data_IF_895539323059
#
_entry.id   IF_895539323059
#
_cell.length_a   1.000
_cell.length_b   1.000
_cell.length_c   1.000
_cell.angle_alpha   90.00
_cell.angle_beta   90.00
_cell.angle_gamma   90.00
#
_symmetry.space_group_name_H-M   'P 1'
#
loop_
_entity.id
_entity.type
_entity.pdbx_description
1 polymer ?
#
# COMPACT_ATOMS: atom_id res chain seq x y z
N UNK A 1 9.90 40.77 -24.93
CA UNK A 1 10.16 40.45 -23.61
C UNK A 1 9.19 39.69 -23.18
N UNK A 2 9.55 38.33 -22.41
CA UNK A 2 7.99 37.53 -21.46
C UNK A 2 8.23 37.89 -20.32
N UNK A 3 6.82 38.84 -20.36
CA UNK A 3 7.10 38.91 -18.05
C UNK A 3 6.72 37.50 -17.58
N UNK A 4 7.76 37.26 -17.17
CA UNK A 4 7.35 36.20 -16.44
C UNK A 4 7.37 36.62 -15.10
N UNK A 5 6.27 36.47 -14.38
CA UNK A 5 5.47 37.02 -13.03
C UNK A 5 5.87 35.23 -12.42
N UNK A 6 7.24 36.32 -11.21
CA UNK A 6 7.56 34.72 -10.21
C UNK A 6 6.24 34.79 -9.44
N UNK A 7 5.51 33.23 -9.56
CA UNK A 7 5.08 33.25 -8.98
C UNK A 7 5.26 33.11 -7.33
N UNK A 8 5.22 33.50 -6.68
CA UNK A 8 5.28 33.57 -5.16
C UNK A 8 4.83 32.41 -4.36
N UNK A 9 5.27 31.37 -4.16
CA UNK A 9 4.73 30.50 -3.67
C UNK A 9 4.36 31.01 -2.53
N UNK A 10 3.07 31.32 -2.30
CA UNK A 10 2.06 31.97 -0.96
C UNK A 10 1.80 30.15 0.01
N UNK A 11 2.31 30.45 0.82
CA UNK A 11 2.04 29.60 2.02
C UNK A 11 1.06 29.39 2.62
N UNK A 12 0.10 28.33 2.79
CA UNK A 12 -1.26 28.49 3.48
C UNK A 12 -1.41 28.95 4.97
N UNK A 13 -1.68 30.09 5.37
CA UNK A 13 -1.72 30.58 6.77
C UNK A 13 -2.96 30.78 6.92
N UNK A 14 -3.87 30.26 8.11
CA UNK A 14 -5.60 30.37 8.51
C UNK A 14 -5.21 32.42 8.79
N UNK A 15 -6.51 32.67 8.45
CA UNK A 15 -7.04 34.19 9.18
C UNK A 15 -6.87 34.07 10.66
N UNK A 16 -5.39 34.95 10.91
CA UNK A 16 -5.52 35.34 12.35
C UNK A 16 -6.57 36.12 13.08
N UNK A 17 -6.77 36.56 14.56
CA UNK A 17 -7.68 37.25 15.15
C UNK A 17 -7.72 38.56 14.74
N UNK A 18 -6.62 38.99 14.70
CA UNK A 18 -6.41 40.81 13.71
C UNK A 18 -6.84 40.61 12.44
N UNK A 19 -6.76 39.51 11.69
CA UNK A 19 -7.45 39.55 10.41
C UNK A 19 -8.83 39.65 10.54
N UNK A 20 -9.50 39.27 11.40
CA UNK A 20 -10.89 38.56 11.59
C UNK A 20 -11.71 40.10 12.26
N UNK A 21 -10.93 40.64 13.21
CA UNK A 21 -11.26 41.70 13.31
C UNK A 21 -11.21 42.68 12.36
N UNK A 22 -10.24 42.83 11.36
CA UNK A 22 -10.39 43.80 10.28
C UNK A 22 -11.21 43.34 9.37
N UNK A 23 -11.84 41.98 9.54
CA UNK A 23 -12.86 41.77 8.19
C UNK A 23 -14.41 42.16 9.03
N UNK A 24 -14.65 41.97 10.42
CA UNK A 24 -15.45 42.45 11.00
C UNK A 24 -15.92 43.91 11.08
N UNK A 25 -14.98 44.61 11.10
CA UNK A 25 -15.19 46.31 11.25
C UNK A 25 -15.24 46.64 9.84
N UNK A 26 -14.46 46.08 8.45
CA UNK A 26 -14.62 46.37 7.19
C UNK A 26 -15.86 45.54 6.81
N UNK A 27 -16.55 44.65 7.14
CA UNK A 27 -17.73 44.04 6.98
C UNK A 27 -18.84 45.24 7.13
N UNK A 28 -18.61 45.59 8.57
CA UNK A 28 -19.78 46.55 9.17
C UNK A 28 -20.03 47.98 8.61
N UNK A 29 -19.01 48.65 8.03
CA UNK A 29 -18.80 49.56 7.69
C UNK A 29 -18.88 49.19 5.86
N UNK A 30 -19.50 48.51 5.34
CA UNK A 30 -20.34 48.35 3.61
C UNK A 30 -19.29 47.68 2.58
N UNK A 31 -17.52 47.71 3.27
CA UNK A 31 -16.50 47.38 2.04
C UNK A 31 -16.72 45.81 1.81
N UNK A 32 -16.63 45.83 0.30
CA UNK A 32 -17.20 45.02 -0.42
C UNK A 32 -16.31 43.54 -0.13
N UNK A 33 -16.09 42.29 -0.21
CA UNK A 33 -15.49 41.29 -0.35
C UNK A 33 -14.00 41.49 -1.07
N UNK A 34 -13.96 42.22 -2.10
CA UNK A 34 -12.71 42.42 -2.97
C UNK A 34 -11.93 43.57 -1.73
N UNK A 35 -12.62 44.45 -1.38
CA UNK A 35 -11.70 45.72 -1.02
C UNK A 35 -11.10 44.94 0.49
N UNK A 36 -11.98 44.28 1.30
CA UNK A 36 -11.33 43.80 2.26
C UNK A 36 -10.55 42.25 1.80
N UNK A 37 -10.09 42.08 1.25
CA UNK A 37 -9.16 40.89 0.87
C UNK A 37 -7.73 41.60 -0.14
N UNK A 38 -8.31 42.95 -0.53
CA UNK A 38 -7.14 43.76 -0.90
C UNK A 38 -5.95 44.36 0.32
N UNK A 39 -7.17 44.40 1.25
CA UNK A 39 -6.86 45.69 2.61
C UNK A 39 -5.58 44.40 3.20
N UNK A 40 -6.47 43.26 3.31
CA UNK A 40 -5.61 42.14 4.35
C UNK A 40 -4.22 41.30 3.51
N UNK A 41 -4.17 42.13 2.21
CA UNK A 41 -3.57 41.51 1.14
C UNK A 41 -3.38 39.67 0.76
N UNK A 42 -5.45 39.36 1.34
CA UNK A 42 -5.69 37.83 1.12
C UNK A 42 -6.17 37.78 -0.22
N UNK A 43 -6.41 36.49 -0.57
CA UNK A 43 -7.45 36.06 -1.76
C UNK A 43 -8.91 36.12 -1.60
N UNK A 44 -9.36 36.62 -2.39
CA UNK A 44 -11.10 37.44 -2.05
C UNK A 44 -11.47 35.72 -1.37
N UNK A 45 -11.98 34.42 -2.51
CA UNK A 45 -12.19 33.43 -1.72
C UNK A 45 -11.92 33.02 -0.22
N UNK A 46 -10.63 33.60 0.51
CA UNK A 46 -10.80 33.43 1.40
C UNK A 46 -11.53 34.04 2.68
N UNK A 47 -11.52 35.28 2.49
CA UNK A 47 -12.80 36.33 3.29
C UNK A 47 -14.45 35.75 2.49
N UNK A 48 -14.35 35.44 1.45
CA UNK A 48 -15.66 34.77 1.00
C UNK A 48 -15.82 33.35 2.06
N UNK A 49 -15.32 32.57 2.22
CA UNK A 49 -14.93 31.30 2.94
C UNK A 49 -15.39 31.73 4.31
N UNK A 50 -14.64 32.32 4.79
CA UNK A 50 -14.61 32.66 6.26
C UNK A 50 -16.26 33.36 6.54
N UNK A 51 -16.54 34.11 5.74
CA UNK A 51 -17.88 34.54 5.90
C UNK A 51 -19.49 33.99 5.92
N UNK A 52 -18.99 32.82 4.94
CA UNK A 52 -19.97 32.21 4.89
C UNK A 52 -20.43 31.22 5.53
N UNK A 53 -18.98 30.48 6.43
CA UNK A 53 -18.84 29.39 7.51
C UNK A 53 -18.93 30.50 8.99
N UNK A 54 -18.95 31.66 9.19
CA UNK A 54 -19.09 31.95 10.58
C UNK A 54 -20.05 33.14 10.56
N UNK A 55 -20.53 33.72 9.56
CA UNK A 55 -21.32 34.93 9.83
C UNK A 55 -23.06 34.09 9.49
N UNK A 56 -23.88 34.75 11.06
CA UNK A 56 -25.07 33.90 11.41
C UNK A 56 -26.01 34.22 9.83
N UNK A 57 -26.65 33.32 9.86
CA UNK A 57 -27.48 33.51 8.60
C UNK A 57 -28.88 34.30 9.21
N UNK A 58 -29.14 35.47 8.63
CA UNK A 58 -30.36 35.88 9.08
C UNK A 58 -31.16 36.29 7.93
N UNK A 59 -32.21 35.05 7.14
CA UNK A 59 -33.30 35.50 5.97
C UNK A 59 -33.53 36.90 6.75
N UNK A 60 -33.41 37.74 5.49
CA UNK A 60 -34.42 38.73 4.74
C UNK A 60 -35.29 38.68 3.82
N UNK A 61 -36.35 38.56 3.79
CA UNK A 61 -37.97 38.52 2.91
C UNK A 61 -36.94 39.14 1.85
N UNK A 62 -37.34 38.68 0.31
CA UNK A 62 -37.48 38.87 -1.04
C UNK A 62 -38.02 40.59 -1.23
N UNK A 63 -37.07 41.01 -1.54
CA UNK A 63 -37.57 42.22 -2.86
C UNK A 63 -36.32 42.12 -4.20
N UNK A 64 -36.51 41.97 -4.79
CA UNK A 64 -35.90 42.20 -6.43
C UNK A 64 -34.49 41.55 -6.48
N UNK A 65 -34.69 40.24 -6.37
CA UNK A 65 -33.82 39.06 -7.09
C UNK A 65 -32.45 38.60 -6.62
N UNK A 66 -31.48 39.54 -5.97
CA UNK A 66 -30.31 39.40 -5.59
C UNK A 66 -30.59 39.43 -3.83
N UNK A 67 -30.58 37.78 -3.84
CA UNK A 67 -30.16 37.48 -2.42
C UNK A 67 -29.03 38.08 -1.59
N UNK A 68 -28.85 38.97 -1.29
CA UNK A 68 -27.47 39.18 -0.27
C UNK A 68 -27.59 38.39 1.00
N UNK A 69 -27.14 38.13 1.57
CA UNK A 69 -26.98 37.36 2.93
C UNK A 69 -26.15 38.20 3.97
N UNK A 70 -26.94 38.60 4.81
CA UNK A 70 -26.47 39.91 5.77
C UNK A 70 -26.74 39.14 7.33
N UNK A 71 -25.77 38.09 7.13
CA UNK A 71 -25.58 38.50 8.50
C UNK A 71 -24.42 38.67 9.46
N UNK A 72 -24.82 39.42 10.36
CA UNK A 72 -23.63 39.63 11.31
C UNK A 72 -22.35 38.68 11.41
N UNK A 73 -21.20 38.89 11.34
CA UNK A 73 -19.90 38.61 11.70
C UNK A 73 -19.65 38.83 12.62
N UNK A 74 -18.77 38.13 13.46
CA UNK A 74 -18.35 38.37 14.99
C UNK A 74 -16.97 37.34 14.69
N UNK A 75 -16.25 38.36 14.80
CA UNK A 75 -14.66 37.84 14.73
C UNK A 75 -14.21 36.96 16.04
N UNK A 76 -14.84 37.02 17.13
CA UNK A 76 -14.65 36.56 18.34
C UNK A 76 -15.29 34.98 18.26
N UNK A 77 -16.67 34.98 17.98
CA UNK A 77 -17.31 33.60 17.39
C UNK A 77 -16.19 32.85 16.56
N UNK A 78 -16.20 33.83 15.40
CA UNK A 78 -14.74 32.80 14.17
C UNK A 78 -14.14 32.09 15.04
N UNK A 79 -13.63 33.11 15.87
CA UNK A 79 -11.84 32.58 15.83
C UNK A 79 -11.81 31.62 17.22
N UNK A 80 -13.25 31.66 17.68
CA UNK A 80 -13.76 30.76 19.01
C UNK A 80 -13.93 29.44 18.28
N UNK A 81 -14.70 29.30 17.35
CA UNK A 81 -14.73 28.22 16.73
C UNK A 81 -13.81 27.37 16.15
N UNK A 82 -12.94 28.61 15.02
CA UNK A 82 -12.03 28.43 14.60
C UNK A 82 -10.66 27.60 15.51
N UNK A 83 -10.73 27.66 16.69
CA UNK A 83 -9.46 27.34 17.88
C UNK A 83 -10.37 25.91 18.20
N UNK A 84 -11.56 26.01 19.05
CA UNK A 84 -12.37 24.45 18.98
C UNK A 84 -12.41 23.63 17.89
N UNK A 85 -12.65 23.55 16.52
CA UNK A 85 -12.25 23.20 15.62
C UNK A 85 -10.97 22.31 15.51
N UNK A 86 -9.80 23.24 15.84
CA UNK A 86 -8.36 22.50 15.40
C UNK A 86 -8.30 21.80 16.88
N UNK A 87 -8.70 22.70 17.99
CA UNK A 87 -8.55 21.06 19.14
C UNK A 87 -9.45 20.29 19.45
N UNK A 88 -10.54 19.90 18.69
CA UNK A 88 -10.98 18.81 18.22
C UNK A 88 -10.74 17.76 17.33
N UNK A 89 -10.08 18.36 15.88
CA UNK A 89 -9.58 17.51 14.76
C UNK A 89 -8.60 17.09 14.97
N UNK A 90 -7.53 16.90 16.56
CA UNK A 90 -6.58 15.73 16.99
C UNK A 90 -7.29 14.76 17.79
N UNK A 91 -8.56 14.80 18.02
CA UNK A 91 -9.35 13.96 18.51
C UNK A 91 -9.80 13.45 17.21
N UNK A 92 -9.99 13.26 16.10
CA UNK A 92 -10.54 13.20 14.84
C UNK A 92 -10.64 11.29 14.53
N UNK A 93 -9.46 10.88 15.67
CA UNK A 93 -9.07 9.30 15.73
C UNK A 93 -10.78 8.73 16.57
N UNK A 94 -11.00 9.59 17.17
CA UNK A 94 -11.96 9.01 18.03
C UNK A 94 -13.52 8.77 17.67
N UNK A 95 -13.70 9.36 15.95
CA UNK A 95 -14.95 8.38 14.92
C UNK A 95 -14.26 7.43 14.83
N UNK A 96 -13.55 6.60 14.70
CA UNK A 96 -12.86 4.73 14.66
C UNK A 96 -13.65 4.20 15.92
N UNK A 97 -14.09 4.85 17.05
CA UNK A 97 -14.74 4.03 18.03
C UNK A 97 -16.35 4.37 17.93
N UNK A 98 -16.77 5.58 17.29
CA UNK A 98 -18.06 6.52 17.66
C UNK A 98 -18.66 5.59 16.02
N UNK A 99 -17.67 5.15 14.95
CA UNK A 99 -18.54 4.60 13.56
C UNK A 99 -18.43 3.14 13.99
N UNK A 100 -19.43 2.04 14.16
CA UNK A 100 -19.31 1.03 14.43
C UNK A 100 -18.48 0.09 12.77
N UNK A 101 -18.95 1.04 12.02
CA UNK A 101 -18.45 0.57 10.88
C UNK A 101 -16.92 0.59 10.05
N UNK A 102 -16.61 2.04 10.63
CA UNK A 102 -15.15 2.16 10.73
C UNK A 102 -14.36 1.53 11.27
N UNK A 103 -14.74 1.03 12.66
CA UNK A 103 -13.91 0.07 13.91
C UNK A 103 -13.85 -0.88 13.11
N UNK A 104 -15.08 -1.55 12.90
CA UNK A 104 -15.12 -3.07 12.49
C UNK A 104 -13.98 -3.13 11.35
N UNK A 105 -14.34 -2.65 9.50
CA UNK A 105 -13.46 -2.25 8.89
C UNK A 105 -12.03 -2.17 9.20
N UNK A 106 -11.60 -1.01 10.28
CA UNK A 106 -10.14 -0.91 10.61
C UNK A 106 -9.49 -2.26 11.48
N UNK A 107 -10.49 -2.47 12.19
CA UNK A 107 -9.64 -4.29 13.26
C UNK A 107 -9.43 -5.41 12.31
N UNK A 108 -10.76 -5.91 11.46
CA UNK A 108 -10.90 -6.53 10.76
C UNK A 108 -9.16 -7.03 9.75
N UNK A 109 -9.29 -5.59 9.14
CA UNK A 109 -8.31 -5.35 7.91
C UNK A 109 -6.67 -5.81 8.88
N UNK A 110 -6.57 -5.10 10.10
CA UNK A 110 -5.28 -5.30 10.72
C UNK A 110 -4.91 -6.36 11.35
N UNK A 111 -6.55 -7.03 11.41
CA UNK A 111 -6.13 -8.52 11.76
C UNK A 111 -5.49 -9.51 10.85
N UNK A 112 -6.14 -9.25 9.74
CA UNK A 112 -5.46 -10.45 8.43
C UNK A 112 -3.90 -9.39 7.65
N UNK A 113 -3.22 -8.47 8.98
CA UNK A 113 -1.99 -8.09 8.50
C UNK A 113 -2.18 -6.91 7.32
N UNK A 114 -2.96 -6.30 7.22
CA UNK A 114 -2.83 -4.97 6.70
C UNK A 114 -2.16 -3.71 7.57
N UNK A 115 -1.49 -2.91 6.89
CA UNK A 115 -1.14 -1.77 7.05
C UNK A 115 -1.94 -0.65 7.37
N UNK A 116 -1.88 0.44 8.55
CA UNK A 116 -2.59 1.99 8.58
C UNK A 116 -2.37 2.20 7.07
N UNK A 117 -1.28 2.15 5.80
CA UNK A 117 -1.26 3.19 4.82
C UNK A 117 -2.05 1.98 3.69
N UNK A 118 -2.34 0.56 4.23
CA UNK A 118 -2.96 -0.10 3.42
C UNK A 118 -4.40 0.06 3.56
N UNK A 119 -5.15 0.34 4.82
CA UNK A 119 -6.57 0.95 5.00
C UNK A 119 -7.03 1.83 4.46
N UNK A 120 -5.57 2.74 4.29
CA UNK A 120 -6.12 4.29 3.77
C UNK A 120 -6.05 4.29 2.48
N UNK A 121 -5.51 3.63 1.87
CA UNK A 121 -5.74 3.44 0.46
C UNK A 121 -6.38 2.96 -0.10
N UNK A 122 -7.53 1.71 0.79
CA UNK A 122 -8.76 1.48 0.41
C UNK A 122 -10.00 1.36 0.53
N UNK A 123 -9.84 2.15 2.08
CA UNK A 123 -11.34 2.76 2.78
C UNK A 123 -12.32 3.58 1.66
N UNK A 124 -11.64 4.09 1.20
CA UNK A 124 -12.19 5.10 -0.06
C UNK A 124 -13.36 4.15 -1.03
N UNK A 125 -12.75 3.04 -1.53
CA UNK A 125 -13.39 2.26 -2.80
C UNK A 125 -14.03 1.04 -1.97
N UNK A 126 -13.68 0.74 -0.57
CA UNK A 126 -14.56 -0.37 0.25
C UNK A 126 -15.35 0.20 0.98
N UNK A 127 -15.62 1.31 1.59
CA UNK A 127 -16.22 2.00 2.47
C UNK A 127 -16.95 3.29 1.51
N UNK A 128 -16.51 3.83 1.05
CA UNK A 128 -16.72 5.27 0.46
C UNK A 128 -16.77 6.47 1.80
N UNK A 129 -15.60 5.59 2.36
CA UNK A 129 -14.92 6.52 3.89
C UNK A 129 -13.43 7.11 3.58
N UNK A 130 -13.04 8.00 3.66
CA UNK A 130 -11.74 8.00 3.89
C UNK A 130 -11.10 8.15 5.28
N UNK A 131 -10.63 7.22 5.64
CA UNK A 131 -9.59 7.08 6.93
C UNK A 131 -8.51 7.33 6.92
N UNK A 132 -8.31 7.93 7.40
CA UNK A 132 -6.94 8.75 7.27
C UNK A 132 -5.87 8.16 8.31
N UNK A 133 -4.41 7.13 7.51
CA UNK A 133 -3.77 6.52 8.28
C UNK A 133 -2.85 6.84 9.47
N UNK A 134 -3.17 8.40 9.40
CA UNK A 134 -2.65 9.32 10.74
C UNK A 134 -3.64 8.84 11.91
N UNK A 135 -4.84 9.03 11.73
CA UNK A 135 -5.90 8.93 13.10
C UNK A 135 -5.83 7.35 13.30
N UNK A 136 -5.40 6.35 11.98
CA UNK A 136 -5.29 5.23 12.55
C UNK A 136 -4.31 4.74 13.91
N UNK A 137 -2.87 5.16 13.24
CA UNK A 137 -2.07 5.41 14.27
C UNK A 137 -2.20 5.98 15.72
N UNK A 138 -2.61 7.30 15.59
CA UNK A 138 -3.07 8.02 16.76
C UNK A 138 -4.13 6.55 17.73
N UNK A 139 -5.33 6.57 17.17
CA UNK A 139 -6.26 5.07 17.50
C UNK A 139 -5.90 3.91 18.28
N UNK A 140 -4.76 3.23 17.41
CA UNK A 140 -4.06 2.37 17.90
C UNK A 140 -2.81 3.17 18.77
N UNK A 141 -2.35 4.18 19.72
CA UNK A 141 -1.33 4.49 20.25
C UNK A 141 -2.06 5.16 21.59
N UNK A 142 -3.37 5.83 21.71
CA UNK A 142 -3.85 6.68 21.98
C UNK A 142 -5.06 5.96 23.16
N UNK A 143 -5.37 5.13 22.44
CA UNK A 143 -6.79 4.50 22.88
C UNK A 143 -6.70 2.96 23.41
N UNK A 144 -7.43 2.53 24.05
CA UNK A 144 -7.02 1.04 24.94
C UNK A 144 -8.14 -0.04 24.00
N UNK A 145 -8.59 0.43 22.72
CA UNK A 145 -9.40 -0.66 22.07
C UNK A 145 -8.75 -0.65 20.91
N UNK A 146 -7.94 0.52 20.55
CA UNK A 146 -6.70 -0.03 19.94
C UNK A 146 -5.35 -0.02 19.96
N UNK A 147 -5.14 -0.43 21.00
CA UNK A 147 -3.89 -1.25 21.40
C UNK A 147 -3.41 -2.39 21.35
N UNK A 148 -4.36 -3.20 21.31
CA UNK A 148 -4.24 -5.15 21.29
C UNK A 148 -4.05 -5.25 19.82
N UNK A 149 -4.44 -4.45 18.82
CA UNK A 149 -3.87 -4.30 17.58
C UNK A 149 -2.63 -4.04 17.02
N UNK A 150 -1.90 -3.56 17.45
CA UNK A 150 -0.19 -2.91 17.77
C UNK A 150 0.58 -4.33 17.11
N UNK A 151 -0.29 -5.21 17.82
CA UNK A 151 0.29 -6.85 17.33
C UNK A 151 0.52 -7.08 16.29
N UNK A 152 -0.69 -6.35 15.48
CA UNK A 152 -0.29 -7.37 13.78
C UNK A 152 0.18 -6.02 13.35
N UNK A 153 1.03 -5.14 13.61
CA UNK A 153 1.68 -4.17 12.98
C UNK A 153 3.20 -4.93 12.71
N UNK A 154 3.89 -4.71 11.63
CA UNK A 154 5.19 -5.25 11.23
C UNK A 154 5.94 -4.03 12.29
N UNK A 155 7.03 -4.24 13.32
CA UNK A 155 7.10 -3.26 13.69
C UNK A 155 9.28 -3.04 13.85
N UNK A 156 9.78 -4.32 12.99
CA UNK A 156 10.81 -4.91 12.87
C UNK A 156 11.66 -3.56 12.32
N UNK A 157 12.48 -2.62 13.41
CA UNK A 157 13.32 -1.58 12.22
C UNK A 157 14.60 -2.28 11.97
N UNK A 158 15.34 -2.23 10.71
CA UNK A 158 16.71 -3.33 9.88
C UNK A 158 17.64 -1.87 10.16
N UNK A 159 18.64 -2.74 10.76
CA UNK A 159 19.97 -2.42 11.70
C UNK A 159 20.55 -2.11 9.97
N UNK A 160 21.18 -1.36 8.83
CA UNK A 160 22.16 -1.57 7.56
C UNK A 160 22.99 -1.58 7.85
N UNK A 161 23.47 -3.15 7.81
CA UNK A 161 24.92 -3.70 8.11
C UNK A 161 25.95 -3.28 6.90
N UNK A 162 27.14 -2.49 7.29
CA UNK A 162 27.89 -2.39 6.14
C UNK A 162 28.42 -3.61 4.79
N UNK A 163 28.22 -3.09 3.73
CA UNK A 163 28.85 -4.59 3.21
C UNK A 163 30.76 -4.56 2.98
N UNK A 164 30.69 -5.89 3.40
CA UNK A 164 32.21 -5.50 3.48
C UNK A 164 32.68 -6.35 1.85
N UNK A 165 33.34 -5.40 1.45
CA UNK A 165 33.85 -5.28 -0.14
C UNK A 165 35.29 -6.15 -0.90
N UNK A 166 35.54 -7.20 -0.38
CA UNK A 166 36.10 -8.14 -0.62
C UNK A 166 35.77 -9.98 -1.00
N UNK A 167 35.27 -10.32 -1.83
CA UNK A 167 35.79 -11.08 -2.16
C UNK A 167 35.67 -11.69 -3.94
N UNK A 168 36.00 -12.54 -3.77
CA UNK A 168 36.74 -12.87 -5.25
C UNK A 168 35.78 -13.18 -6.45
N UNK A 169 35.74 -12.56 -7.60
CA UNK A 169 34.54 -13.16 -8.73
C UNK A 169 34.53 -14.74 -9.43
N UNK A 170 33.83 -15.31 -8.85
CA UNK A 170 33.56 -16.81 -9.47
C UNK A 170 31.91 -16.82 -10.39
N UNK A 171 32.35 -16.88 -11.89
CA UNK A 171 31.29 -17.51 -12.49
C UNK A 171 30.77 -18.67 -12.26
N UNK A 172 29.56 -18.88 -11.76
CA UNK A 172 28.53 -19.89 -11.32
C UNK A 172 27.90 -20.79 -12.60
N UNK A 173 27.45 -19.99 -13.38
CA UNK A 173 25.84 -20.09 -14.61
C UNK A 173 26.95 -19.68 -15.89
N UNK A 174 26.68 -20.93 -16.94
CA UNK A 174 26.81 -21.06 -17.83
C UNK A 174 25.69 -20.47 -18.75
N UNK A 175 27.00 -19.38 -19.89
CA UNK A 175 25.58 -18.84 -21.19
C UNK A 175 24.60 -17.92 -20.27
N UNK A 176 24.86 -17.23 -18.82
CA UNK A 176 23.87 -16.52 -18.60
C UNK A 176 23.98 -15.11 -19.38
N UNK A 177 22.60 -14.63 -19.67
CA UNK A 177 22.42 -13.06 -20.30
C UNK A 177 22.57 -12.39 -19.11
N UNK A 178 23.40 -11.02 -19.15
CA UNK A 178 23.24 -9.99 -18.01
C UNK A 178 22.40 -9.12 -18.51
N UNK A 179 21.74 -8.41 -16.83
CA UNK A 179 20.74 -7.35 -17.05
C UNK A 179 20.80 -6.28 -17.66
N UNK A 180 22.17 -6.10 -18.24
CA UNK A 180 22.56 -5.14 -19.17
C UNK A 180 22.14 -5.64 -20.00
N UNK A 181 21.67 -6.28 -20.67
CA UNK A 181 21.28 -6.59 -21.90
C UNK A 181 19.58 -6.66 -22.00
N UNK A 182 19.11 -6.35 -20.80
CA UNK A 182 17.70 -6.64 -20.68
C UNK A 182 17.27 -5.09 -21.03
N UNK A 183 16.06 -5.11 -22.07
CA UNK A 183 15.18 -4.24 -22.96
C UNK A 183 15.64 -3.25 -21.43
N UNK A 184 15.39 -1.97 -22.03
CA UNK A 184 14.82 -0.48 -20.99
C UNK A 184 13.54 -0.41 -20.53
N UNK A 185 12.73 -1.10 -21.37
CA UNK A 185 11.16 -0.71 -21.34
C UNK A 185 11.20 -1.41 -20.31
N UNK A 186 11.68 -2.64 -19.81
CA UNK A 186 11.06 -3.74 -18.69
C UNK A 186 11.46 -2.90 -17.34
N UNK A 187 12.41 -1.54 -17.56
CA UNK A 187 12.38 -1.20 -15.98
C UNK A 187 11.68 -0.29 -15.61
N UNK A 188 10.58 0.12 -17.02
CA UNK A 188 9.46 1.25 -16.78
C UNK A 188 8.27 0.60 -16.08
N UNK A 189 8.50 -1.14 -16.08
CA UNK A 189 7.38 -1.83 -15.19
C UNK A 189 5.67 -1.35 -16.05
N UNK A 190 6.11 -0.96 -17.42
CA UNK A 190 4.73 -0.85 -17.94
C UNK A 190 3.61 -1.54 -17.91
N UNK A 191 4.05 -2.94 -18.09
CA UNK A 191 3.20 -3.95 -18.47
C UNK A 191 3.32 -5.19 -17.76
N UNK A 192 2.37 -6.38 -17.11
CA UNK A 192 2.37 -7.74 -16.10
C UNK A 192 3.19 -8.63 -17.27
N UNK A 193 4.32 -9.23 -16.94
CA UNK A 193 4.58 -10.13 -17.36
C UNK A 193 6.23 -10.46 -17.19
N UNK A 194 6.85 -9.33 -16.54
CA UNK A 194 7.98 -9.51 -16.44
C UNK A 194 7.79 -9.58 -14.77
N UNK A 195 9.08 -10.68 -14.42
CA UNK A 195 9.20 -11.49 -12.67
C UNK A 195 10.61 -11.55 -12.45
N UNK A 196 10.58 -11.37 -11.38
CA UNK A 196 11.51 -11.56 -10.80
C UNK A 196 11.31 -12.84 -9.73
N UNK A 197 12.37 -13.53 -9.30
CA UNK A 197 12.66 -14.69 -8.48
C UNK A 197 13.55 -14.53 -7.88
N UNK A 198 13.78 -15.70 -6.89
CA UNK A 198 14.50 -15.60 -5.59
C UNK A 198 14.25 -17.05 -4.57
N UNK A 199 14.59 -17.61 -3.71
CA UNK A 199 14.53 -18.49 -3.07
C UNK A 199 14.95 -18.24 -1.65
N UNK A 200 13.67 -18.37 -1.10
CA UNK A 200 14.11 -18.37 0.49
C UNK A 200 14.73 -20.14 0.69
N UNK A 201 15.64 -20.30 1.70
CA UNK A 201 16.04 -21.53 2.18
C UNK A 201 15.98 -21.77 3.14
N UNK A 202 16.50 -22.75 3.73
CA UNK A 202 15.94 -23.17 5.27
C UNK A 202 17.16 -22.73 6.14
N UNK A 203 17.16 -22.57 7.51
CA UNK A 203 18.33 -22.13 8.46
C UNK A 203 19.40 -23.55 8.24
N UNK A 204 20.57 -23.36 8.44
CA UNK A 204 21.75 -24.46 8.59
C UNK A 204 22.10 -24.54 10.01
N UNK A 205 21.39 -24.02 11.19
CA UNK A 205 21.66 -24.78 12.31
C UNK A 205 21.94 -25.93 12.30
N UNK A 206 22.83 -26.46 13.67
CA UNK A 206 23.09 -27.96 13.67
C UNK A 206 21.27 -28.93 14.20
N UNK A 207 20.47 -27.82 14.32
CA UNK A 207 18.74 -28.20 15.45
C UNK A 207 18.27 -28.20 13.77
N UNK A 208 18.78 -27.97 12.87
CA UNK A 208 17.89 -27.73 11.58
C UNK A 208 17.84 -29.19 10.26
N UNK A 209 17.09 -30.07 10.12
CA UNK A 209 17.70 -30.93 9.64
C UNK A 209 16.80 -30.63 8.28
N UNK A 210 15.93 -30.38 7.70
CA UNK A 210 15.27 -30.23 6.42
C UNK A 210 15.72 -28.69 5.64
N UNK A 211 15.54 -29.67 4.25
CA UNK A 211 16.95 -28.42 3.37
C UNK A 211 15.78 -28.14 2.53
N UNK A 212 14.34 -27.94 2.90
CA UNK A 212 13.49 -27.22 2.45
C UNK A 212 13.79 -25.59 1.90
N UNK A 213 13.43 -24.87 0.48
CA UNK A 213 13.43 -23.93 0.09
C UNK A 213 11.30 -23.56 -0.24
N UNK A 214 11.32 -22.30 -0.63
CA UNK A 214 10.49 -21.64 -0.74
C UNK A 214 10.64 -21.09 -1.98
N UNK A 215 10.06 -21.13 -3.17
CA UNK A 215 10.41 -20.52 -4.34
C UNK A 215 9.04 -19.17 -4.67
N UNK A 216 10.07 -18.17 -4.73
CA UNK A 216 9.34 -16.83 -4.94
C UNK A 216 9.39 -16.22 -5.68
N UNK A 217 8.58 -16.37 -6.62
CA UNK A 217 8.38 -15.41 -7.89
C UNK A 217 7.06 -14.36 -7.87
N UNK A 218 7.28 -13.25 -8.51
CA UNK A 218 6.83 -12.02 -8.15
C UNK A 218 6.91 -11.07 -9.66
N UNK A 219 5.82 -10.66 -10.11
CA UNK A 219 5.47 -9.30 -11.09
C UNK A 219 6.02 -8.40 -10.74
N UNK A 220 6.67 -7.55 -11.61
CA UNK A 220 7.10 -6.25 -11.60
C UNK A 220 6.48 -5.39 -11.23
N UNK A 221 5.45 -5.23 -12.17
CA UNK A 221 4.36 -4.21 -12.46
C UNK A 221 3.11 -4.67 -11.27
N UNK A 222 2.67 -5.81 -11.38
CA UNK A 222 1.28 -5.99 -10.63
C UNK A 222 1.45 -6.09 -9.07
N UNK A 223 3.26 -7.24 -8.81
CA UNK A 223 3.71 -7.44 -7.55
C UNK A 223 2.96 -8.37 -6.85
N UNK A 224 2.17 -9.61 -8.00
CA UNK A 224 1.28 -10.43 -7.74
C UNK A 224 2.75 -11.75 -7.59
N UNK A 225 2.25 -12.48 -6.38
CA UNK A 225 3.74 -13.25 -5.72
C UNK A 225 2.77 -14.71 -5.98
N UNK A 226 3.70 -16.02 -6.58
CA UNK A 226 3.96 -17.05 -6.51
C UNK A 226 4.55 -17.71 -5.38
N UNK A 227 4.30 -18.68 -4.22
CA UNK A 227 5.23 -19.06 -3.88
C UNK A 227 4.65 -21.22 -3.68
N UNK A 228 6.26 -21.66 -3.79
CA UNK A 228 5.51 -22.76 -3.72
C UNK A 228 7.29 -23.63 -3.06
N UNK A 229 7.00 -24.32 -1.80
CA UNK A 229 7.50 -25.28 -1.23
C UNK A 229 8.11 -25.96 -2.10
N UNK A 230 9.95 -26.12 -2.02
CA UNK A 230 10.44 -27.09 -2.93
C UNK A 230 11.43 -27.74 -1.74
N UNK A 231 11.70 -29.40 -1.68
CA UNK A 231 12.20 -30.18 -0.35
C UNK A 231 13.91 -29.44 -0.55
N UNK A 232 14.80 -29.21 -1.54
CA UNK A 232 15.81 -28.75 -1.55
C UNK A 232 15.87 -27.61 -2.64
N UNK A 233 16.67 -26.93 -2.31
CA UNK A 233 17.09 -25.62 -3.52
C UNK A 233 17.68 -26.26 -4.07
N UNK A 234 17.75 -26.85 -5.35
CA UNK A 234 18.59 -27.36 -6.59
C UNK A 234 18.08 -26.88 -7.70
N UNK A 235 18.27 -26.80 -8.66
CA UNK A 235 18.16 -26.08 -10.13
C UNK A 235 17.13 -26.88 -10.70
N UNK A 236 16.97 -27.96 -10.35
CA UNK A 236 15.64 -28.76 -10.98
C UNK A 236 14.49 -28.31 -10.52
N UNK A 237 14.63 -28.37 -8.96
CA UNK A 237 13.10 -28.13 -8.30
C UNK A 237 12.84 -26.90 -8.25
N UNK A 238 13.80 -25.67 -8.48
CA UNK A 238 13.61 -24.63 -8.29
C UNK A 238 12.80 -24.20 -9.76
N UNK A 239 13.55 -24.56 -11.25
CA UNK A 239 13.22 -24.77 -12.94
C UNK A 239 11.68 -25.18 -12.68
N UNK A 240 11.51 -26.54 -11.84
CA UNK A 240 10.03 -26.72 -11.69
C UNK A 240 8.99 -26.36 -11.30
N UNK A 241 9.40 -25.83 -10.22
CA UNK A 241 8.61 -24.22 -9.37
C UNK A 241 7.66 -23.50 -10.41
N UNK A 242 9.20 -22.69 -11.05
CA UNK A 242 8.94 -21.48 -11.72
C UNK A 242 7.75 -22.44 -12.86
N UNK A 243 7.88 -23.21 -13.45
CA UNK A 243 6.78 -24.76 -14.60
C UNK A 243 5.51 -24.42 -14.10
N UNK A 244 5.50 -24.68 -13.22
CA UNK A 244 4.61 -24.76 -12.37
C UNK A 244 3.27 -23.65 -12.10
N UNK A 245 4.25 -22.37 -11.80
CA UNK A 245 3.61 -21.14 -11.71
C UNK A 245 3.04 -20.39 -12.90
N UNK A 246 4.06 -20.94 -14.55
CA UNK A 246 3.56 -20.26 -15.38
C UNK A 246 2.38 -20.98 -15.90
N UNK A 247 1.72 -22.24 -15.48
CA UNK A 247 0.53 -22.83 -15.83
C UNK A 247 -0.65 -21.84 -15.59
N UNK A 248 -0.60 -21.51 -14.58
CA UNK A 248 -1.90 -20.42 -13.70
C UNK A 248 -1.81 -18.80 -14.09
N UNK A 249 -0.63 -18.64 -15.14
CA UNK A 249 -0.31 -17.30 -15.62
C UNK A 249 -0.43 -17.16 -17.12
N UNK A 250 -0.73 -16.59 -17.69
CA UNK A 250 -1.04 -15.94 -19.06
C UNK A 250 0.18 -16.77 -19.70
N UNK A 251 1.21 -15.69 -19.50
CA UNK A 251 2.66 -15.88 -19.72
C UNK A 251 3.37 -15.30 -19.01
N UNK A 252 5.10 -15.25 -19.13
CA UNK A 252 6.16 -14.97 -18.53
C UNK A 252 7.11 -14.21 -19.59
N UNK A 253 6.87 -13.25 -19.84
CA UNK A 253 7.68 -12.42 -20.99
C UNK A 253 8.75 -12.49 -20.25
N UNK A 254 9.67 -12.55 -19.44
CA UNK A 254 10.76 -12.07 -18.89
C UNK A 254 11.20 -12.73 -17.13
N UNK A 255 12.22 -13.53 -17.30
CA UNK A 255 12.68 -13.85 -15.64
C UNK A 255 13.95 -13.17 -15.09
N UNK A 256 14.16 -12.15 -14.13
CA UNK A 256 15.21 -12.48 -13.40
C UNK A 256 15.32 -12.71 -12.37
N UNK A 257 17.14 -12.95 -12.49
CA UNK A 257 17.50 -14.25 -11.24
C UNK A 257 18.96 -13.34 -10.54
N UNK A 258 19.02 -14.08 -10.17
CA UNK A 258 20.51 -13.84 -9.00
C UNK A 258 21.45 -14.80 -9.49
N UNK A 259 22.81 -14.56 -9.40
CA UNK A 259 23.80 -15.99 -10.00
C UNK A 259 24.10 -17.03 -8.74
N UNK A 260 23.26 -17.05 -8.08
CA UNK A 260 22.36 -18.64 -7.33
C UNK A 260 23.12 -19.65 -8.06
N UNK A 261 23.58 -20.55 -7.51
CA UNK A 261 23.79 -22.27 -7.98
C UNK A 261 22.64 -22.60 -8.73
N UNK A 262 21.26 -22.44 -7.58
CA UNK A 262 19.97 -22.95 -8.04
C UNK A 262 19.62 -22.58 -9.22
N UNK A 263 20.28 -21.34 -9.70
CA UNK A 263 20.41 -20.78 -11.12
C UNK A 263 20.35 -21.85 -12.56
N UNK A 264 21.85 -22.08 -12.10
CA UNK A 264 22.93 -22.92 -13.44
C UNK A 264 21.97 -23.54 -14.69
N UNK A 265 21.06 -24.26 -14.10
CA UNK A 265 20.04 -24.60 -15.34
C UNK A 265 18.97 -24.15 -15.68
N UNK A 266 18.55 -23.06 -15.56
CA UNK A 266 17.89 -22.22 -16.18
C UNK A 266 17.39 -22.20 -17.83
N UNK A 267 18.42 -22.75 -18.53
CA UNK A 267 17.85 -22.99 -19.80
C UNK A 267 16.34 -23.69 -20.18
N UNK A 268 16.69 -25.00 -19.02
CA UNK A 268 15.54 -25.64 -19.29
C UNK A 268 14.25 -25.31 -18.82
N UNK A 269 14.16 -24.26 -18.26
CA UNK A 269 13.06 -23.09 -17.82
C UNK A 269 11.84 -23.30 -19.01
N UNK A 270 12.35 -23.00 -20.21
CA UNK A 270 12.21 -22.41 -21.43
C UNK A 270 11.13 -21.04 -21.26
N UNK A 271 11.68 -20.58 -20.79
CA UNK A 271 11.30 -18.98 -20.92
C UNK A 271 11.99 -17.91 -21.29
N UNK A 272 11.12 -17.21 -22.72
CA UNK A 272 11.98 -17.06 -23.49
C UNK A 272 12.94 -15.93 -23.48
N UNK A 273 13.06 -14.81 -22.52
CA UNK A 273 14.22 -13.96 -21.90
C UNK A 273 14.48 -14.11 -20.78
N UNK A 274 15.82 -14.71 -19.54
CA UNK A 274 15.86 -14.79 -18.48
C UNK A 274 17.42 -13.72 -18.35
N UNK A 275 17.27 -12.97 -17.37
CA UNK A 275 18.07 -12.39 -17.45
C UNK A 275 18.91 -12.35 -15.79
N UNK A 276 20.54 -12.13 -15.19
CA UNK A 276 20.85 -12.03 -14.13
C UNK A 276 21.18 -11.13 -14.09
N UNK A 277 21.52 -10.65 -12.89
CA UNK A 277 22.08 -9.48 -11.89
C UNK A 277 23.26 -9.28 -12.22
N UNK A 278 23.84 -8.14 -12.10
CA UNK A 278 25.56 -7.89 -11.58
C UNK A 278 25.72 -8.21 -10.33
N UNK A 279 27.14 -9.10 -10.15
CA UNK A 279 27.05 -9.49 -8.46
C UNK A 279 27.23 -8.41 -7.68
N UNK A 280 26.84 -9.04 -6.58
CA UNK A 280 26.98 -8.01 -5.84
C UNK A 280 25.67 -6.75 -5.93
N UNK A 281 24.88 -6.70 -6.46
CA UNK A 281 23.35 -6.09 -6.82
C UNK A 281 22.30 -6.00 -6.78
N UNK A 282 21.70 -6.48 -5.29
CA UNK A 282 20.50 -6.94 -4.60
C UNK A 282 19.41 -6.29 -5.47
N UNK A 283 19.59 -4.40 -5.51
CA UNK A 283 18.89 -3.44 -6.33
C UNK A 283 18.35 -4.04 -7.10
N UNK A 284 18.80 -4.86 -7.83
CA UNK A 284 18.46 -5.07 -9.31
C UNK A 284 17.49 -5.73 -9.04
N UNK A 285 17.01 -6.83 -8.40
CA UNK A 285 16.12 -7.27 -7.80
C UNK A 285 14.79 -7.30 -7.15
N UNK A 286 14.65 -5.46 -7.02
CA UNK A 286 14.61 -4.91 -5.56
C UNK A 286 13.09 -5.00 -5.61
N UNK A 287 12.10 -5.91 -6.29
CA UNK A 287 10.89 -6.53 -6.16
C UNK A 287 10.82 -8.09 -5.10
N UNK A 288 11.43 -8.87 -5.41
CA UNK A 288 11.47 -10.19 -4.87
C UNK A 288 12.32 -9.55 -3.61
N UNK A 289 13.09 -8.92 -3.60
CA UNK A 289 13.82 -8.78 -2.00
C UNK A 289 12.98 -7.73 -1.01
N UNK A 290 12.39 -6.74 -1.61
CA UNK A 290 11.37 -6.49 -1.10
C UNK A 290 10.03 -7.65 -0.55
N UNK A 291 9.91 -8.10 -1.11
CA UNK A 291 8.81 -9.16 -0.84
C UNK A 291 9.20 -10.26 0.06
N UNK A 292 10.58 -11.07 -0.06
CA UNK A 292 10.80 -11.56 0.87
C UNK A 292 11.05 -11.08 2.39
N UNK A 293 11.61 -9.91 2.50
CA UNK A 293 11.64 -8.94 3.53
C UNK A 293 10.13 -9.01 4.72
N UNK A 294 8.90 -8.80 3.68
CA UNK A 294 7.49 -9.11 4.60
C UNK A 294 7.03 -10.60 4.75
N UNK A 295 7.93 -11.56 3.43
CA UNK A 295 7.56 -12.93 4.07
C UNK A 295 8.16 -13.20 5.15
N UNK A 296 9.11 -12.39 5.70
CA UNK A 296 9.76 -13.26 6.91
C UNK A 296 9.35 -12.79 8.14
N UNK A 297 7.80 -12.28 8.08
CA UNK A 297 6.86 -11.78 9.06
C UNK A 297 6.43 -13.59 9.23
N UNK A 298 6.16 -14.16 8.15
CA UNK A 298 5.88 -15.61 8.18
C UNK A 298 6.42 -16.86 8.31
N UNK A 299 7.73 -16.39 7.55
CA UNK A 299 8.41 -17.73 7.13
C UNK A 299 10.10 -17.13 7.67
N UNK A 300 9.70 -17.27 9.26
CA UNK A 300 11.28 -16.58 10.62
C UNK A 300 12.27 -17.21 9.46
N UNK A 301 13.35 -16.10 9.58
CA UNK A 301 14.78 -16.24 8.65
C UNK A 301 15.34 -16.92 10.19
N UNK A 302 16.14 -18.42 9.21
CA UNK A 302 16.93 -19.39 10.03
C UNK A 302 16.05 -20.72 10.62
N UNK A 303 14.93 -20.55 10.62
CA UNK A 303 13.36 -21.35 10.48
C UNK A 303 13.55 -22.91 9.65
N UNK A 304 13.27 -23.89 10.28
CA UNK A 304 13.30 -25.06 9.77
C UNK A 304 11.77 -24.75 8.58
N UNK A 305 12.25 -24.65 6.80
CA UNK A 305 11.25 -24.28 6.09
C UNK A 305 10.05 -25.99 6.08
N UNK A 306 10.75 -26.70 6.05
CA UNK A 306 10.00 -28.04 6.30
C UNK A 306 8.78 -28.40 6.65
N UNK A 307 8.48 -28.14 7.68
CA UNK A 307 7.67 -28.06 9.29
C UNK A 307 6.64 -26.65 8.38
N UNK A 308 6.83 -26.02 7.82
CA UNK A 308 5.57 -25.26 6.97
C UNK A 308 4.71 -26.08 5.76
N UNK A 309 3.37 -26.43 6.06
CA UNK A 309 2.72 -27.13 5.16
C UNK A 309 2.05 -25.98 4.07
N UNK A 310 2.32 -27.15 2.92
CA UNK A 310 1.69 -26.72 1.31
C UNK A 310 0.59 -25.19 1.38
N UNK A 311 -0.45 -25.44 2.49
CA UNK A 311 -1.19 -24.59 2.79
C UNK A 311 -1.09 -23.51 3.37
N UNK A 312 -0.19 -23.68 4.24
CA UNK A 312 0.30 -22.61 5.06
C UNK A 312 0.96 -21.24 4.07
N UNK A 313 1.34 -22.05 3.21
CA UNK A 313 2.79 -21.38 1.92
C UNK A 313 1.29 -20.95 1.29
N UNK A 314 0.62 -21.04 0.56
CA UNK A 314 -0.88 -21.22 -0.11
C UNK A 314 -1.39 -19.91 1.00
N UNK A 315 -1.96 -20.00 2.23
CA UNK A 315 -2.52 -18.98 2.66
C UNK A 315 -1.50 -17.86 2.59
N UNK A 316 -0.46 -17.73 2.66
CA UNK A 316 0.63 -16.58 3.08
C UNK A 316 0.15 -15.82 1.82
N UNK A 317 0.49 -16.72 0.32
CA UNK A 317 0.55 -16.18 -1.10
C UNK A 317 -0.81 -15.54 -1.47
N UNK A 318 -2.41 -16.12 -0.76
CA UNK A 318 -3.34 -15.46 -0.63
C UNK A 318 -3.61 -13.74 0.03
N UNK A 319 -3.00 -14.38 1.16
CA UNK A 319 -2.45 -12.95 1.79
C UNK A 319 -1.91 -12.05 1.52
N UNK A 320 -1.19 -12.06 0.84
CA UNK A 320 -0.31 -10.93 0.10
C UNK A 320 -0.93 -10.45 -1.07
N UNK A 321 -1.50 -11.18 -1.89
CA UNK A 321 -2.02 -10.91 -2.92
C UNK A 321 -3.53 -10.23 -3.39
N UNK A 322 -3.89 -10.86 -1.90
CA UNK A 322 -5.47 -10.44 -1.73
C UNK A 322 -4.98 -8.45 -0.91
N UNK A 323 -4.21 -8.30 -0.45
CA UNK A 323 -3.79 -7.52 0.13
C UNK A 323 -3.34 -5.91 -0.55
N UNK A 324 -3.73 -4.80 -0.45
CA UNK A 324 -3.81 -3.85 -1.48
C UNK A 324 -2.65 -3.04 -1.47
N UNK A 325 -2.08 -2.47 -2.08
CA UNK A 325 -0.49 -1.67 -1.84
C UNK A 325 -0.86 -0.45 -2.38
N UNK A 326 -0.64 0.76 -2.10
CA UNK A 326 -0.54 1.73 -2.03
C UNK A 326 0.71 2.51 -3.41
N UNK A 327 1.83 1.10 -3.78
CA UNK A 327 2.10 1.44 -5.15
C UNK A 327 1.24 1.09 -6.39
N UNK A 328 0.61 0.50 -6.02
CA UNK A 328 -0.59 0.25 -7.03
C UNK A 328 -2.14 1.11 -7.39
N UNK A 329 -2.23 2.16 -6.29
CA UNK A 329 -3.15 2.78 -6.44
C UNK A 329 -4.02 2.70 -5.31
N UNK A 330 -3.83 1.56 -4.46
CA UNK A 330 -4.88 1.13 -3.40
C UNK A 330 -5.26 -0.39 -4.28
N UNK A 331 -5.15 -0.67 -5.07
CA UNK A 331 -5.84 -2.33 -5.63
C UNK A 331 -4.92 -3.31 -5.19
N UNK A 332 -5.11 -4.43 -5.23
CA UNK A 332 -4.77 -5.55 -4.94
C UNK A 332 -4.06 -5.95 -6.07
N UNK A 333 -2.44 -6.81 -5.48
CA UNK A 333 -1.90 -7.54 -6.82
C UNK A 333 -2.88 -8.34 -8.06
N UNK A 334 -4.08 -9.10 -6.84
CA UNK A 334 -5.10 -10.12 -7.50
C UNK A 334 -5.35 -9.01 -8.83
N UNK A 335 -6.02 -7.91 -8.35
CA UNK A 335 -7.11 -7.03 -9.16
C UNK A 335 -6.37 -6.92 -10.51
N UNK A 336 -5.19 -6.07 -10.14
CA UNK A 336 -3.92 -5.58 -11.37
C UNK A 336 -3.71 -6.83 -12.40
N UNK A 337 -3.57 -8.35 -11.93
CA UNK A 337 -3.32 -9.03 -13.08
C UNK A 337 -4.85 -10.41 -13.59
N UNK A 338 -5.85 -9.50 -12.74
CA UNK A 338 -7.53 -9.78 -13.47
C UNK A 338 -7.37 -8.88 -14.20
N UNK A 339 -7.11 -7.46 -14.25
CA UNK A 339 -7.11 -5.93 -15.16
C UNK A 339 -6.26 -6.66 -16.37
N UNK A 340 -5.26 -6.69 -16.39
CA UNK A 340 -4.18 -7.12 -17.26
C UNK A 340 -4.24 -8.77 -17.77
N UNK A 341 -5.17 -9.36 -17.75
CA UNK A 341 -5.81 -10.66 -17.91
C UNK A 341 -4.58 -11.63 -17.97
N UNK A 342 -3.98 -11.36 -16.97
CA UNK A 342 -2.75 -12.43 -16.91
C UNK A 342 -2.86 -14.06 -15.82
N UNK A 343 -4.18 -14.01 -15.32
CA UNK A 343 -4.44 -15.23 -14.62
C UNK A 343 -5.76 -16.15 -15.60
N UNK A 344 -4.88 -17.55 -15.47
CA UNK A 344 -5.89 -18.35 -16.19
C UNK A 344 -7.05 -19.20 -15.44
N UNK A 345 -8.02 -19.66 -16.29
CA UNK A 345 -8.98 -20.67 -15.47
C UNK A 345 -9.76 -19.29 -14.82
N UNK A 346 -9.77 -18.31 -14.42
CA UNK A 346 -10.70 -17.36 -13.45
C UNK A 346 -11.71 -16.92 -14.79
N UNK A 347 -13.20 -17.15 -14.63
CA UNK A 347 -14.24 -16.28 -15.01
C UNK A 347 -14.15 -15.45 -14.81
N UNK A 348 -14.00 -13.97 -15.69
CA UNK A 348 -13.43 -12.67 -15.41
C UNK A 348 -14.74 -12.05 -14.77
N UNK A 349 -15.95 -12.19 -15.31
CA UNK A 349 -17.33 -11.88 -15.12
C UNK A 349 -18.00 -12.22 -13.70
N UNK A 350 -17.91 -13.15 -13.08
CA UNK A 350 -18.60 -13.33 -11.80
C UNK A 350 -17.80 -13.16 -10.58
N UNK A 351 -15.83 -12.93 -10.83
CA UNK A 351 -15.45 -12.82 -9.42
C UNK A 351 -15.44 -10.97 -9.66
N UNK A 352 -15.41 -10.25 -10.73
CA UNK A 352 -15.37 -8.99 -10.68
C UNK A 352 -16.09 -8.02 -10.57
N UNK A 353 -17.23 -8.71 -10.55
CA UNK A 353 -18.88 -8.38 -9.94
C UNK A 353 -18.73 -8.47 -8.29
N UNK A 354 -18.69 -9.66 -7.80
CA UNK A 354 -18.48 -9.82 -6.55
C UNK A 354 -17.83 -9.11 -6.01
N UNK A 355 -16.32 -9.17 -6.38
CA UNK A 355 -14.73 -8.64 -5.55
C UNK A 355 -14.79 -6.85 -5.58
N UNK A 356 -15.41 -6.38 -6.28
CA UNK A 356 -15.18 -5.09 -6.65
C UNK A 356 -16.42 -4.20 -6.10
N UNK A 357 -17.72 -5.11 -5.89
CA UNK A 357 -18.58 -4.44 -5.18
C UNK A 357 -18.98 -4.63 -3.67
N UNK A 358 -18.47 -5.95 -2.86
CA UNK A 358 -18.64 -6.35 -1.70
C UNK A 358 -17.31 -5.92 -0.70
N UNK A 359 -16.02 -5.74 -1.41
CA UNK A 359 -14.72 -5.20 -0.49
C UNK A 359 -14.11 -6.79 -0.67
N UNK A 360 -12.96 -6.73 -0.48
CA UNK A 360 -12.06 -7.79 -0.05
C UNK A 360 -12.15 -9.28 1.08
N UNK A 361 -12.74 -8.57 2.35
CA UNK A 361 -13.39 -9.34 3.23
C UNK A 361 -15.06 -9.42 2.88
N UNK A 362 -15.62 -9.25 2.15
CA UNK A 362 -16.77 -9.63 1.97
C UNK A 362 -16.85 -10.42 0.40
N UNK A 363 -15.94 -10.66 0.30
CA UNK A 363 -15.28 -11.61 -1.48
C UNK A 363 -15.91 -13.28 -0.62
N UNK A 364 -16.88 -13.70 -1.24
CA UNK A 364 -17.16 -15.49 -0.79
C UNK A 364 -15.99 -15.71 -1.40
N UNK A 365 -15.02 -15.41 -2.40
CA UNK A 365 -14.04 -16.29 -3.13
C UNK A 365 -12.96 -15.81 -1.93
N UNK A 366 -12.65 -14.51 -1.47
CA UNK A 366 -11.52 -14.28 0.08
C UNK A 366 -11.62 -15.41 1.06
N UNK A 367 -12.85 -15.01 0.98
CA UNK A 367 -13.41 -15.98 2.98
C UNK A 367 -13.09 -17.51 2.19
N UNK A 368 -13.87 -18.11 1.39
CA UNK A 368 -13.86 -19.24 1.15
C UNK A 368 -12.19 -19.78 0.56
N UNK A 369 -11.42 -19.22 0.29
CA UNK A 369 -9.70 -19.60 0.09
C UNK A 369 -9.14 -19.29 1.42
N UNK A 370 -9.88 -18.32 2.29
CA UNK A 370 -9.46 -18.14 3.65
C UNK A 370 -9.89 -19.12 4.42
N UNK A 371 -10.89 -19.49 4.81
CA UNK A 371 -11.68 -20.49 5.09
C UNK A 371 -11.33 -22.03 5.13
N UNK A 372 -10.78 -22.46 3.87
CA UNK A 372 -10.55 -23.55 3.71
C UNK A 372 -8.72 -23.59 4.08
N UNK A 373 -8.38 -22.75 4.07
CA UNK A 373 -6.59 -22.50 4.52
C UNK A 373 -6.56 -22.68 5.77
N UNK A 374 -7.12 -22.06 6.62
CA UNK A 374 -7.61 -21.30 7.76
C UNK A 374 -7.73 -22.81 8.62
N UNK A 375 -8.75 -23.58 8.44
CA UNK A 375 -8.89 -25.37 8.91
C UNK A 375 -7.83 -25.83 8.49
N UNK A 376 -6.41 -25.94 7.60
CA UNK A 376 -5.69 -26.84 7.34
C UNK A 376 -4.62 -25.74 8.41
N UNK A 377 -4.43 -24.50 8.33
CA UNK A 377 -3.09 -23.92 9.19
C UNK A 377 -3.29 -24.21 10.28
N UNK A 378 -4.53 -24.46 11.33
CA UNK A 378 -4.65 -24.49 12.53
C UNK A 378 -3.63 -25.19 13.67
N UNK A 379 -3.04 -26.08 12.64
CA UNK A 379 -2.34 -27.04 13.92
C UNK A 379 -0.93 -26.95 13.82
N UNK A 380 -0.55 -26.17 13.10
CA UNK A 380 0.79 -24.92 12.79
C UNK A 380 1.49 -24.09 13.59
N UNK A 381 0.44 -23.36 14.01
CA UNK A 381 0.91 -22.05 15.22
C UNK A 381 1.18 -22.31 16.57
N UNK A 382 0.59 -22.79 17.35
CA UNK A 382 0.96 -24.03 18.66
C UNK A 382 2.15 -24.21 18.97
N UNK A 383 3.46 -23.50 18.37
CA UNK A 383 4.50 -24.13 18.49
C UNK A 383 5.83 -23.02 18.89
#
# INVERSE_FOLDING_TARGET
MKNTTKKTQRTYSHLSQNERDRIDILRSQGYSIVDVAKVLGRDHGTISRELIKYSRVIKRGKKNGEGRIVGKYDANLASHKAYVKKKYARFDWKKINYDLVILEYVTSHLEIGWSPSDINSRSKKELNKHISKTAIYEWLRADWRGQPYCQYLYSKRKKVKKQKKNKTKKEIIPNRIGIEMRPKHIAKRARCGHKEADLIVSGRKENIIGKAAISVMIDRKGRYLHLKKIDRATSEQFNKSIKEASIKLERIDSLTLDNGKENSKWEKMNIEQVYFCTPYSPWEKGSVENANLWLRRYFKKGSDLSQYSDEYIKYVETLFNFKPRKSLGGLTPFEVMLNENMLKDIKKESLKTHYLENGILNSEYFKQQLANLAKCAGGALRG
#
